data_IF_870183201830
#
_entry.id   IF_870183201830
#
_cell.length_a   1.000
_cell.length_b   1.000
_cell.length_c   1.000
_cell.angle_alpha   90.00
_cell.angle_beta   90.00
_cell.angle_gamma   90.00
#
_symmetry.space_group_name_H-M   'P 1'
#
loop_
_entity.id
_entity.type
_entity.pdbx_description
1 polymer ?
#
# COMPACT_ATOMS: atom_id res chain seq x y z
N UNK A 1 -36.13 79.02 -0.65
CA UNK A 1 -35.22 78.62 0.78
C UNK A 1 -34.63 77.15 0.67
N UNK A 2 -33.67 77.06 0.95
CA UNK A 2 -32.72 75.72 1.08
C UNK A 2 -32.45 74.62 0.27
N UNK A 3 -31.63 74.65 -0.50
CA UNK A 3 -31.26 73.09 -0.26
C UNK A 3 -31.36 71.97 0.65
N UNK A 4 -30.74 70.54 0.22
CA UNK A 4 -30.64 70.04 -1.23
C UNK A 4 -29.87 68.66 -0.18
N UNK A 5 -29.62 67.67 -1.04
CA UNK A 5 -28.79 66.30 -1.18
C UNK A 5 -29.63 65.25 0.24
N UNK A 6 -30.08 64.65 -0.66
CA UNK A 6 -28.98 62.95 -1.03
C UNK A 6 -30.01 61.64 -1.17
N UNK A 7 -28.74 60.87 -2.33
CA UNK A 7 -29.13 59.83 -2.34
C UNK A 7 -29.44 58.81 -1.35
N UNK A 8 -30.71 58.11 -1.60
CA UNK A 8 -30.75 56.32 -1.20
C UNK A 8 -31.57 55.75 -1.79
N UNK A 9 -30.83 55.46 -3.09
CA UNK A 9 -31.06 54.57 -4.08
C UNK A 9 -31.50 52.71 -3.24
N UNK A 10 -32.77 52.74 -3.17
CA UNK A 10 -32.96 51.48 -2.15
C UNK A 10 -33.55 50.70 -3.09
N UNK A 11 -32.05 49.81 -3.25
CA UNK A 11 -32.20 48.40 -4.14
C UNK A 11 -33.15 47.81 -3.42
N UNK A 12 -33.80 46.31 -4.10
CA UNK A 12 -34.71 45.64 -3.75
C UNK A 12 -33.88 44.89 -2.48
N UNK A 13 -34.45 44.03 -1.26
CA UNK A 13 -34.10 43.79 -0.62
C UNK A 13 -33.61 42.04 -1.11
N UNK A 14 -32.34 41.42 -1.33
CA UNK A 14 -32.61 39.91 -1.68
C UNK A 14 -32.88 38.73 -1.10
N UNK A 15 -33.25 37.96 -0.83
CA UNK A 15 -33.91 36.83 -0.16
C UNK A 15 -32.90 36.17 0.18
N UNK A 16 -33.37 35.95 1.24
CA UNK A 16 -32.60 35.35 2.59
C UNK A 16 -31.41 34.19 1.83
N UNK A 17 -29.91 34.49 2.05
CA UNK A 17 -29.72 32.70 1.78
C UNK A 17 -29.75 32.06 1.88
N UNK A 18 -30.22 31.54 1.53
CA UNK A 18 -30.49 29.77 1.77
C UNK A 18 -29.13 28.85 2.34
N UNK A 19 -29.32 28.56 3.67
CA UNK A 19 -28.22 27.82 4.58
C UNK A 19 -27.51 27.08 4.00
N UNK A 20 -26.66 26.41 3.89
CA UNK A 20 -25.82 25.22 3.32
C UNK A 20 -26.28 23.59 4.27
N UNK A 21 -27.14 23.83 2.57
CA UNK A 21 -27.93 22.65 3.24
C UNK A 21 -26.68 21.14 3.45
N UNK A 22 -26.11 20.86 5.05
CA UNK A 22 -25.59 20.12 4.71
C UNK A 22 -26.04 18.66 4.34
N UNK A 23 -24.89 18.09 3.21
CA UNK A 23 -25.41 17.03 2.47
C UNK A 23 -24.89 15.96 3.26
N UNK A 24 -26.43 15.35 3.57
CA UNK A 24 -26.75 14.48 4.64
C UNK A 24 -26.09 12.94 3.76
N UNK A 25 -24.43 12.96 3.58
CA UNK A 25 -24.23 11.88 2.97
C UNK A 25 -24.69 10.60 3.49
N UNK A 26 -26.18 10.00 3.31
CA UNK A 26 -26.59 8.60 3.31
C UNK A 26 -25.58 7.98 3.70
N UNK A 27 -24.65 7.42 4.77
CA UNK A 27 -23.52 6.39 4.86
C UNK A 27 -24.20 5.14 4.35
N UNK A 28 -23.97 4.96 2.90
CA UNK A 28 -23.80 3.73 2.36
C UNK A 28 -23.63 2.89 3.43
N UNK A 29 -24.76 2.26 4.19
CA UNK A 29 -24.02 0.71 5.33
C UNK A 29 -23.06 -0.11 4.20
N UNK A 30 -21.70 -0.20 4.20
CA UNK A 30 -20.99 -0.67 3.92
C UNK A 30 -20.89 -2.38 4.38
N UNK A 31 -21.82 -3.17 3.21
CA UNK A 31 -22.06 -4.27 3.31
C UNK A 31 -20.65 -4.89 3.89
N UNK A 32 -20.73 -6.04 4.93
CA UNK A 32 -19.60 -6.52 5.24
C UNK A 32 -19.33 -7.28 4.51
N UNK A 33 -18.43 -6.85 3.25
CA UNK A 33 -18.00 -8.22 2.35
C UNK A 33 -16.70 -8.81 2.99
N UNK A 34 -17.08 -10.07 3.30
CA UNK A 34 -16.40 -10.98 3.98
C UNK A 34 -15.37 -11.47 3.01
N UNK A 35 -14.11 -11.22 3.21
CA UNK A 35 -12.91 -11.24 2.56
C UNK A 35 -12.75 -12.30 1.70
N UNK A 36 -12.95 -13.47 2.30
CA UNK A 36 -12.12 -14.46 2.09
C UNK A 36 -12.91 -15.44 1.09
N UNK A 37 -12.71 -15.52 -0.13
CA UNK A 37 -12.87 -16.02 -0.81
C UNK A 37 -12.68 -18.18 -0.60
N UNK A 38 -13.40 -19.08 -1.21
CA UNK A 38 -13.53 -20.46 -0.68
C UNK A 38 -11.66 -20.76 -1.65
N UNK A 39 -11.29 -20.06 -2.32
CA UNK A 39 -9.84 -20.88 -3.01
C UNK A 39 -9.31 -19.83 -1.83
N UNK A 40 -8.99 -18.83 -1.34
CA UNK A 40 -8.10 -18.51 -0.34
C UNK A 40 -7.88 -18.69 1.10
N UNK A 41 -9.36 -19.77 1.14
CA UNK A 41 -9.69 -20.33 2.79
C UNK A 41 -8.97 -22.04 2.67
N UNK A 42 -8.89 -22.67 1.74
CA UNK A 42 -8.50 -23.42 0.85
C UNK A 42 -6.98 -23.07 0.98
N UNK A 43 -6.46 -22.39 0.50
CA UNK A 43 -4.97 -21.86 0.11
C UNK A 43 -4.31 -21.64 1.36
N UNK A 44 -4.72 -20.93 2.75
CA UNK A 44 -5.02 -20.65 3.83
C UNK A 44 -4.94 -21.78 4.90
N UNK A 45 -5.40 -23.15 4.74
CA UNK A 45 -5.71 -24.26 5.53
C UNK A 45 -4.16 -24.79 5.07
N UNK A 46 -3.72 -25.46 3.64
CA UNK A 46 -2.53 -25.95 2.90
C UNK A 46 -1.78 -24.98 3.25
N UNK A 47 -1.52 -23.96 3.63
CA UNK A 47 -0.34 -22.89 4.19
C UNK A 47 0.27 -23.03 5.60
N UNK A 48 -1.31 -23.29 6.10
CA UNK A 48 -1.21 -23.64 7.98
C UNK A 48 -0.90 -24.79 7.86
N UNK A 49 -1.13 -25.61 7.17
CA UNK A 49 -0.43 -27.43 6.93
C UNK A 49 1.19 -27.13 6.92
N UNK A 50 1.22 -26.71 5.74
CA UNK A 50 2.76 -26.58 5.60
C UNK A 50 3.46 -25.68 6.59
N UNK A 51 2.82 -24.84 7.27
CA UNK A 51 3.58 -23.92 8.42
C UNK A 51 4.28 -24.68 9.39
N UNK A 52 3.00 -25.51 9.83
CA UNK A 52 3.03 -26.77 11.20
C UNK A 52 4.05 -27.58 10.92
N UNK A 53 4.20 -28.29 9.28
CA UNK A 53 5.13 -29.13 9.24
C UNK A 53 6.42 -28.50 9.32
N UNK A 54 6.66 -27.48 8.59
CA UNK A 54 7.69 -27.04 8.62
C UNK A 54 8.35 -26.14 10.44
N UNK A 55 7.13 -26.04 11.37
CA UNK A 55 7.98 -25.72 12.62
C UNK A 55 7.92 -27.08 13.27
N UNK A 56 8.03 -28.03 13.03
CA UNK A 56 7.88 -29.23 13.44
C UNK A 56 9.65 -30.27 12.88
N UNK A 57 10.12 -29.37 11.59
CA UNK A 57 11.20 -29.71 11.61
C UNK A 57 12.54 -28.91 11.73
N UNK A 58 11.67 -27.69 11.90
CA UNK A 58 13.08 -26.83 12.31
C UNK A 58 13.33 -26.81 13.95
N UNK A 59 14.98 -26.65 13.66
CA UNK A 59 15.60 -26.89 15.06
C UNK A 59 15.48 -25.87 16.32
N UNK A 60 14.78 -24.26 16.13
CA UNK A 60 14.84 -23.52 17.13
C UNK A 60 13.28 -22.71 17.19
N UNK A 61 12.74 -22.09 18.10
CA UNK A 61 11.53 -21.51 18.02
C UNK A 61 11.83 -20.33 17.39
N UNK A 62 12.29 -19.34 17.42
CA UNK A 62 12.88 -18.40 16.79
C UNK A 62 12.45 -18.79 15.36
N UNK A 63 13.25 -19.62 14.82
CA UNK A 63 13.08 -20.25 13.22
C UNK A 63 12.00 -20.49 13.30
N UNK A 64 11.41 -21.34 13.75
CA UNK A 64 9.78 -21.89 13.69
C UNK A 64 8.75 -20.33 13.49
N UNK A 65 8.98 -19.40 14.20
CA UNK A 65 8.13 -17.97 13.76
C UNK A 65 8.62 -17.16 12.86
N UNK A 66 9.83 -17.30 12.76
CA UNK A 66 10.22 -16.34 11.64
C UNK A 66 9.51 -16.99 10.25
N UNK A 67 9.90 -18.44 10.34
CA UNK A 67 9.33 -19.06 9.10
C UNK A 67 7.62 -18.93 8.85
N UNK A 68 6.89 -19.12 10.13
CA UNK A 68 5.39 -18.82 10.06
C UNK A 68 5.32 -17.92 9.48
N UNK A 69 5.81 -16.25 9.77
CA UNK A 69 5.77 -15.08 9.35
C UNK A 69 5.82 -15.16 7.65
N UNK A 70 6.91 -15.56 7.85
CA UNK A 70 7.45 -15.36 6.19
C UNK A 70 6.59 -16.03 5.34
N UNK A 71 5.55 -17.41 5.81
CA UNK A 71 4.92 -18.15 5.25
C UNK A 71 3.41 -17.45 4.98
N UNK A 72 3.02 -16.62 5.93
CA UNK A 72 2.22 -15.65 6.25
C UNK A 72 2.40 -14.31 5.13
N UNK A 73 3.42 -13.95 5.05
CA UNK A 73 3.92 -12.79 4.16
C UNK A 73 3.41 -13.01 2.93
N UNK A 74 4.62 -14.38 2.29
CA UNK A 74 3.78 -15.00 1.38
C UNK A 74 2.44 -15.51 0.83
N UNK A 75 2.00 -15.81 1.31
CA UNK A 75 0.64 -15.82 1.66
C UNK A 75 -0.28 -14.75 0.85
N UNK A 76 -0.01 -13.58 2.04
CA UNK A 76 -0.46 -12.89 1.94
C UNK A 76 -0.54 -11.49 0.12
N UNK A 77 0.88 -11.70 -0.21
CA UNK A 77 1.47 -10.95 -1.08
C UNK A 77 0.62 -12.22 -2.43
N UNK A 78 0.73 -13.37 -2.51
CA UNK A 78 0.57 -14.37 -3.70
C UNK A 78 -0.95 -14.15 -4.11
N UNK A 79 -1.80 -14.49 -2.68
CA UNK A 79 -3.28 -13.97 -2.88
C UNK A 79 -3.71 -12.85 -3.02
N UNK A 80 -3.05 -11.61 -3.06
CA UNK A 80 -3.42 -10.37 -2.73
C UNK A 80 -4.34 -10.36 -1.79
N UNK A 81 -4.35 -10.79 -0.73
CA UNK A 81 -5.58 -10.64 0.18
C UNK A 81 -5.91 -9.37 0.91
N UNK A 82 -4.67 -8.94 1.02
CA UNK A 82 -4.55 -7.44 0.76
C UNK A 82 -3.68 -6.72 0.30
N UNK A 83 -3.73 -5.23 -0.24
CA UNK A 83 -2.91 -4.22 -0.96
C UNK A 83 -1.65 -4.47 -0.56
N UNK A 84 -1.02 -4.21 -1.09
CA UNK A 84 1.00 -4.70 -1.00
C UNK A 84 1.56 -3.92 -0.08
N UNK A 85 1.19 -2.77 0.39
CA UNK A 85 1.27 -1.57 1.27
C UNK A 85 0.87 -1.55 2.18
N UNK A 86 -0.27 -2.42 2.62
CA UNK A 86 -1.34 -2.92 3.51
C UNK A 86 -0.18 -3.85 4.37
N UNK A 87 -0.14 -4.91 3.25
CA UNK A 87 0.66 -6.54 3.88
C UNK A 87 1.73 -5.59 4.32
N UNK A 88 2.91 -5.47 3.54
CA UNK A 88 4.00 -5.01 4.00
C UNK A 88 4.18 -4.31 5.62
N UNK A 89 3.02 -3.14 5.69
CA UNK A 89 3.18 -2.15 6.58
C UNK A 89 2.48 -3.36 7.99
N UNK A 90 1.49 -4.28 7.67
CA UNK A 90 1.18 -5.45 8.49
C UNK A 90 2.43 -5.97 9.33
N UNK A 91 2.87 -6.66 8.40
CA UNK A 91 3.75 -7.56 8.75
C UNK A 91 4.95 -6.83 9.06
N UNK A 92 5.44 -5.92 8.79
CA UNK A 92 6.83 -4.82 9.58
C UNK A 92 5.75 -4.47 11.30
N UNK A 93 4.70 -4.34 11.20
CA UNK A 93 3.88 -4.20 12.59
C UNK A 93 3.86 -5.37 13.51
N UNK A 94 3.75 -6.50 12.95
CA UNK A 94 4.08 -7.90 13.79
C UNK A 94 5.28 -8.30 13.79
N UNK A 95 6.09 -7.98 12.82
CA UNK A 95 7.56 -8.49 13.74
C UNK A 95 7.99 -7.08 14.62
N UNK A 96 7.68 -6.24 14.57
CA UNK A 96 8.04 -4.90 15.73
C UNK A 96 7.25 -5.34 17.22
N UNK A 97 5.79 -5.67 16.84
CA UNK A 97 5.51 -6.57 18.14
C UNK A 97 5.81 -7.95 18.66
N UNK A 98 6.49 -8.38 18.04
CA UNK A 98 7.18 -9.49 18.35
C UNK A 98 8.33 -9.55 19.86
N UNK A 99 8.65 -8.42 20.19
CA UNK A 99 9.46 -7.63 21.29
C UNK A 99 8.50 -7.28 22.37
N UNK A 100 7.09 -7.41 22.36
CA UNK A 100 6.19 -7.40 23.32
C UNK A 100 5.90 -8.83 23.85
N UNK A 101 5.66 -9.78 22.58
CA UNK A 101 5.34 -11.07 22.95
C UNK A 101 6.26 -12.07 22.97
N UNK A 102 7.67 -11.38 23.07
CA UNK A 102 8.56 -12.28 23.32
C UNK A 102 8.34 -13.64 24.86
N UNK A 103 8.03 -13.05 25.84
CA UNK A 103 8.12 -13.58 26.87
C UNK A 103 6.70 -14.44 26.66
N UNK A 104 5.50 -14.44 25.73
CA UNK A 104 4.70 -15.61 25.82
C UNK A 104 5.11 -16.37 24.60
N UNK A 105 6.04 -15.76 23.70
CA UNK A 105 6.56 -17.21 22.66
C UNK A 105 7.69 -17.85 22.83
N UNK A 106 7.96 -17.51 24.05
CA UNK A 106 8.92 -18.78 24.74
C UNK A 106 10.41 -18.27 24.11
N UNK A 107 10.53 -17.11 23.91
CA UNK A 107 11.65 -16.33 23.11
C UNK A 107 12.18 -15.12 24.01
N UNK A 108 13.69 -14.92 24.33
CA UNK A 108 14.47 -14.30 25.36
C UNK A 108 14.74 -12.51 24.44
N UNK A 109 14.45 -12.54 23.26
CA UNK A 109 14.07 -11.37 22.60
C UNK A 109 13.62 -11.40 21.93
N UNK A 110 12.90 -10.34 21.51
CA UNK A 110 11.74 -10.26 20.17
C UNK A 110 12.44 -10.69 18.90
N UNK A 111 11.70 -11.08 17.28
CA UNK A 111 12.63 -11.91 16.20
C UNK A 111 13.40 -10.90 15.75
N UNK A 112 13.33 -9.17 15.98
CA UNK A 112 14.14 -8.51 14.90
C UNK A 112 14.20 -7.42 16.09
N UNK A 113 14.98 -6.82 16.37
CA UNK A 113 15.53 -5.43 16.78
C UNK A 113 14.65 -4.41 16.39
N UNK A 114 13.90 -3.53 17.41
CA UNK A 114 13.41 -2.09 16.39
C UNK A 114 14.17 -1.35 16.27
N UNK A 115 15.22 -1.45 16.55
CA UNK A 115 16.37 -0.44 15.98
C UNK A 115 16.71 -0.54 14.75
N UNK A 116 16.34 -1.62 14.16
CA UNK A 116 17.00 -2.23 12.72
C UNK A 116 15.71 -2.98 11.77
N UNK A 117 14.56 -3.00 12.54
CA UNK A 117 12.95 -3.17 12.06
C UNK A 117 12.80 -2.59 10.16
N UNK A 118 13.59 -0.94 10.47
CA UNK A 118 13.34 -0.37 8.80
C UNK A 118 14.57 -0.53 8.44
N UNK A 119 15.78 -1.13 8.52
CA UNK A 119 17.14 -1.06 7.80
C UNK A 119 17.06 -1.29 5.99
N UNK A 120 16.03 -2.70 6.14
CA UNK A 120 15.28 -3.01 4.73
C UNK A 120 15.00 -1.85 3.68
N UNK A 121 14.49 -0.91 4.52
CA UNK A 121 14.31 0.39 3.31
C UNK A 121 15.48 1.11 3.35
N UNK A 122 16.67 1.18 3.88
CA UNK A 122 17.51 1.73 3.10
C UNK A 122 18.57 0.75 2.57
N UNK A 123 17.90 -0.28 2.24
CA UNK A 123 18.98 -1.42 1.30
C UNK A 123 19.28 -0.84 0.04
N UNK A 124 20.22 -1.15 -0.47
CA UNK A 124 20.98 -1.29 -2.00
C UNK A 124 19.86 -1.30 -2.98
N UNK A 125 18.97 -2.25 -2.92
CA UNK A 125 17.99 -3.11 -4.00
C UNK A 125 16.84 -1.38 -3.60
N UNK A 126 16.36 -1.38 -2.35
CA UNK A 126 15.30 -0.49 -2.09
C UNK A 126 15.95 0.92 -2.81
N UNK A 127 17.05 1.47 -2.73
CA UNK A 127 17.41 2.90 -3.10
C UNK A 127 17.36 2.94 -4.41
N UNK A 128 17.87 1.68 -4.95
CA UNK A 128 18.37 1.98 -6.51
C UNK A 128 17.04 1.43 -7.16
N UNK A 129 15.50 0.84 -6.62
CA UNK A 129 14.78 1.03 -7.65
C UNK A 129 14.00 2.65 -7.29
N UNK A 130 13.85 3.25 -6.11
CA UNK A 130 13.47 4.80 -5.92
C UNK A 130 14.16 5.31 -7.14
N UNK A 131 15.57 5.20 -6.77
CA UNK A 131 16.62 6.06 -8.36
C UNK A 131 15.97 5.84 -9.57
N UNK A 132 15.82 4.19 -9.89
CA UNK A 132 15.12 4.16 -11.12
C UNK A 132 13.74 4.51 -11.31
N UNK A 133 12.76 4.90 -10.47
CA UNK A 133 11.44 5.23 -10.21
C UNK A 133 11.73 6.97 -10.56
N UNK A 134 12.56 7.67 -10.03
CA UNK A 134 12.92 8.94 -10.28
C UNK A 134 13.12 9.75 -11.29
N UNK A 135 14.31 8.73 -11.67
CA UNK A 135 14.86 8.60 -13.20
C UNK A 135 14.36 7.88 -14.65
N UNK A 136 12.92 7.71 -14.03
CA UNK A 136 12.14 6.84 -15.34
C UNK A 136 10.55 8.03 -15.27
N UNK A 137 10.33 8.44 -13.92
CA UNK A 137 9.60 9.68 -14.36
C UNK A 137 10.13 11.20 -14.88
N UNK A 138 11.39 11.49 -14.86
CA UNK A 138 12.22 11.87 -14.98
C UNK A 138 12.22 12.36 -16.28
N UNK A 139 12.61 11.08 -17.19
CA UNK A 139 12.76 10.48 -18.74
C UNK A 139 11.63 10.59 -19.18
N UNK A 140 10.37 10.48 -18.71
CA UNK A 140 8.99 10.24 -19.22
C UNK A 140 8.49 11.87 -19.69
N UNK A 141 8.79 12.86 -18.36
CA UNK A 141 8.36 14.01 -18.42
C UNK A 141 9.48 15.26 -19.26
N UNK A 142 10.64 14.69 -19.46
CA UNK A 142 11.14 15.39 -20.43
C UNK A 142 10.78 15.21 -22.22
N UNK A 143 10.19 13.67 -22.16
CA UNK A 143 10.04 13.15 -23.61
C UNK A 143 10.98 12.28 -23.99
N UNK A 144 12.18 11.94 -23.20
CA UNK A 144 13.46 10.85 -23.89
C UNK A 144 13.17 9.90 -24.06
N UNK A 145 12.00 9.52 -23.38
CA UNK A 145 11.84 8.05 -23.37
C UNK A 145 10.90 7.77 -25.17
N UNK A 146 10.22 8.68 -25.64
CA UNK A 146 9.36 8.69 -26.63
C UNK A 146 10.54 9.20 -27.99
N UNK A 147 11.07 9.99 -27.89
CA UNK A 147 12.15 9.86 -28.75
C UNK A 147 12.87 8.76 -28.98
N UNK A 148 13.76 7.88 -28.00
CA UNK A 148 14.36 6.43 -27.49
C UNK A 148 13.38 5.64 -28.09
N UNK A 149 12.34 5.18 -27.93
CA UNK A 149 10.96 4.80 -28.62
C UNK A 149 11.27 4.47 -30.09
N UNK A 150 10.79 5.83 -30.48
CA UNK A 150 10.31 5.43 -31.89
C UNK A 150 12.01 5.34 -32.77
N UNK A 151 13.32 6.14 -31.92
CA UNK A 151 14.75 5.53 -32.60
C UNK A 151 14.65 3.75 -32.16
N UNK A 152 14.34 3.38 -31.24
CA UNK A 152 14.46 1.79 -31.76
C UNK A 152 12.95 1.00 -32.58
N UNK A 153 12.20 2.08 -32.22
CA UNK A 153 11.11 1.59 -34.04
C UNK A 153 11.28 1.41 -35.19
N UNK A 154 12.71 2.60 -35.28
CA UNK A 154 13.29 3.00 -36.49
C UNK A 154 14.34 1.76 -37.26
N UNK A 155 14.93 1.82 -36.21
CA UNK A 155 15.99 0.52 -36.08
C UNK A 155 15.85 -0.55 -36.29
N UNK A 156 14.69 -1.43 -35.60
CA UNK A 156 14.06 -2.59 -35.64
C UNK A 156 13.33 -2.91 -36.34
N UNK A 157 13.12 -2.43 -37.48
CA UNK A 157 12.57 -2.24 -39.00
C UNK A 157 10.79 -2.72 -38.51
N UNK A 158 9.88 -2.84 -39.79
CA UNK A 158 8.42 -3.10 -39.83
C UNK A 158 8.06 -4.71 -39.98
N UNK A 159 9.22 -5.37 -39.46
CA UNK A 159 8.40 -6.65 -39.81
C UNK A 159 8.70 -7.51 -39.12
N UNK A 160 7.60 -8.29 -38.57
CA UNK A 160 7.25 -9.41 -37.31
C UNK A 160 8.14 -10.34 -37.38
N UNK A 161 9.00 -10.77 -38.27
CA UNK A 161 9.60 -12.27 -38.61
C UNK A 161 11.10 -12.21 -37.90
N UNK A 162 11.25 -11.66 -37.03
CA UNK A 162 12.12 -11.61 -36.16
C UNK A 162 11.53 -11.27 -34.51
N UNK A 163 10.89 -12.42 -34.07
CA UNK A 163 11.00 -12.74 -32.51
C UNK A 163 10.17 -14.46 -32.79
#
# INVERSE_FOLDING_TARGET
>A
MSNGSEQAAQAPVSAPASAPQAVEEKATAAKPRAFLNRKQLIAAALFTLFGLYLASVVPSVEVAWVSGILLLTVYLFAFEVVGVDVAAATVMVLLGLTTLLAPVMGLEKGLVDNRHLFDGFASNAVISIIAVMIIGAGLDKTGIMSKVAAFILKVGGTTETRI
#
